data_IF_558117577147
#
_entry.id   IF_558117577147
#
_cell.length_a   1.000
_cell.length_b   1.000
_cell.length_c   1.000
_cell.angle_alpha   90.00
_cell.angle_beta   90.00
_cell.angle_gamma   90.00
#
_symmetry.space_group_name_H-M   'P 1'
#
loop_
_entity.id
_entity.type
_entity.pdbx_description
1 polymer ?
#
# COMPACT_ATOMS: atom_id res chain seq x y z
N UNK A 1 -20.83 -4.53 -19.21
CA UNK A 1 -20.44 -4.10 -18.13
C UNK A 1 -19.21 -3.08 -18.43
N UNK A 2 -20.06 -1.61 -18.13
CA UNK A 2 -18.68 -1.09 -18.80
C UNK A 2 -18.38 -0.20 -17.34
N UNK A 3 -17.29 -0.23 -16.73
CA UNK A 3 -16.95 0.71 -15.48
C UNK A 3 -16.35 1.95 -15.69
N UNK A 4 -16.73 2.81 -15.91
CA UNK A 4 -16.27 4.04 -16.58
C UNK A 4 -14.76 4.93 -14.91
N UNK A 5 -14.17 4.61 -15.18
CA UNK A 5 -13.10 5.37 -14.25
C UNK A 5 -12.57 7.14 -14.35
N UNK A 6 -13.00 7.88 -13.89
CA UNK A 6 -12.65 9.29 -13.95
C UNK A 6 -11.09 9.52 -14.18
N UNK A 7 -10.36 10.28 -14.70
CA UNK A 7 -8.62 10.23 -15.38
C UNK A 7 -8.38 11.19 -14.10
N UNK A 8 -7.19 10.56 -14.15
CA UNK A 8 -6.04 11.45 -12.74
C UNK A 8 -5.55 12.57 -12.73
N UNK A 9 -6.86 14.15 -13.36
CA UNK A 9 -6.53 14.97 -13.40
C UNK A 9 -7.77 15.75 -12.81
N UNK A 10 -8.84 15.25 -12.30
CA UNK A 10 -10.13 15.86 -11.62
C UNK A 10 -10.02 16.30 -9.82
N UNK A 11 -8.92 15.25 -9.51
CA UNK A 11 -8.62 15.42 -8.17
C UNK A 11 -8.25 16.85 -7.11
N UNK A 12 -7.43 17.81 -8.69
CA UNK A 12 -6.66 18.59 -8.12
C UNK A 12 -7.40 20.03 -8.37
N UNK A 13 -8.82 19.98 -9.28
CA UNK A 13 -9.60 21.34 -9.30
C UNK A 13 -10.83 21.57 -7.97
N UNK A 14 -11.13 20.81 -7.19
CA UNK A 14 -12.12 20.64 -6.25
C UNK A 14 -11.95 21.81 -4.68
N UNK A 15 -10.59 21.80 -4.78
CA UNK A 15 -10.05 22.09 -2.74
C UNK A 15 -10.35 23.54 -2.78
N UNK A 16 -10.85 24.22 -3.74
CA UNK A 16 -10.86 25.94 -3.98
C UNK A 16 -11.97 26.50 -3.85
N UNK A 17 -13.06 25.95 -3.98
CA UNK A 17 -14.61 26.89 -3.55
C UNK A 17 -15.17 25.88 -2.42
N UNK A 18 -15.19 26.42 -0.62
CA UNK A 18 -16.21 26.49 -0.33
C UNK A 18 -16.03 27.25 1.24
N UNK A 19 -15.76 28.20 1.42
CA UNK A 19 -15.87 29.32 2.85
C UNK A 19 -17.41 30.00 2.27
N UNK A 20 -18.07 28.91 3.68
CA UNK A 20 -19.71 29.61 3.64
C UNK A 20 -19.97 29.05 4.13
N UNK A 21 -20.92 29.06 5.62
CA UNK A 21 -21.09 28.48 6.40
C UNK A 21 -22.77 27.92 6.10
N UNK A 22 -23.40 26.81 6.56
CA UNK A 22 -24.97 26.48 7.16
C UNK A 22 -25.03 25.44 7.48
N UNK A 23 -25.25 25.16 8.95
CA UNK A 23 -24.87 23.93 9.96
C UNK A 23 -25.85 22.80 8.89
N UNK A 24 -25.25 21.50 8.85
CA UNK A 24 -26.32 20.34 8.75
C UNK A 24 -25.78 19.11 9.45
N UNK A 25 -26.26 18.77 10.59
CA UNK A 25 -26.47 17.19 11.01
C UNK A 25 -25.63 16.19 10.98
N UNK A 26 -24.97 15.46 11.53
CA UNK A 26 -24.32 14.96 11.31
C UNK A 26 -25.41 13.53 11.41
N UNK A 27 -25.24 12.98 10.27
CA UNK A 27 -25.65 11.57 9.52
C UNK A 27 -25.76 11.01 8.00
N UNK A 28 -24.11 10.75 7.81
CA UNK A 28 -24.03 10.25 6.70
C UNK A 28 -22.56 9.71 6.49
N UNK A 29 -22.31 8.68 7.23
CA UNK A 29 -21.43 7.92 7.03
C UNK A 29 -22.65 6.54 6.93
N UNK A 30 -22.50 6.02 5.17
CA UNK A 30 -23.68 4.69 4.97
C UNK A 30 -23.24 3.73 5.56
N UNK A 31 -23.57 2.96 6.57
CA UNK A 31 -23.41 1.54 7.58
C UNK A 31 -23.15 0.65 5.88
N UNK A 32 -21.75 0.67 5.91
CA UNK A 32 -21.58 -0.50 5.32
C UNK A 32 -20.40 -1.58 5.91
N UNK A 33 -21.07 -2.32 7.01
CA UNK A 33 -20.27 -2.56 8.23
C UNK A 33 -20.77 -3.46 8.70
N UNK A 34 -21.11 -4.70 8.06
CA UNK A 34 -21.30 -5.95 8.69
C UNK A 34 -20.30 -7.05 9.12
N UNK A 35 -19.41 -6.54 9.31
CA UNK A 35 -18.15 -6.47 9.95
C UNK A 35 -16.65 -5.69 9.82
N UNK A 36 -16.94 -5.47 11.57
CA UNK A 36 -15.78 -4.32 12.36
C UNK A 36 -14.75 -4.76 11.79
N UNK A 37 -13.90 -3.91 11.13
CA UNK A 37 -12.46 -4.58 11.01
C UNK A 37 -11.56 -3.62 12.49
N UNK A 38 -10.39 -4.54 13.08
CA UNK A 38 -9.72 -3.48 14.03
C UNK A 38 -8.27 -4.05 13.58
N UNK A 39 -7.47 -2.56 13.66
CA UNK A 39 -6.01 -3.08 13.57
C UNK A 39 -5.14 -3.74 15.02
N UNK A 40 -4.49 -4.45 14.79
CA UNK A 40 -3.40 -5.13 15.79
C UNK A 40 -1.86 -4.82 15.20
N UNK A 41 -1.23 -5.48 16.10
CA UNK A 41 0.07 -5.41 15.98
C UNK A 41 0.06 -6.93 15.01
N UNK A 42 0.79 -6.97 13.69
CA UNK A 42 0.91 -8.39 13.47
C UNK A 42 2.32 -9.33 14.07
N UNK A 43 1.94 -10.18 14.36
CA UNK A 43 2.57 -11.95 14.82
C UNK A 43 2.80 -12.43 13.63
N UNK A 44 4.04 -13.42 14.00
CA UNK A 44 4.35 -14.40 13.21
C UNK A 44 3.54 -15.17 12.75
N UNK A 45 2.38 -15.86 13.76
CA UNK A 45 1.34 -16.45 12.88
C UNK A 45 0.53 -15.28 11.52
N UNK A 46 0.81 -14.47 11.41
CA UNK A 46 -0.11 -13.64 10.45
C UNK A 46 1.53 -13.78 8.89
N UNK A 47 2.03 -14.50 9.03
CA UNK A 47 3.54 -14.35 8.14
C UNK A 47 3.22 -15.01 6.51
N UNK A 48 2.06 -16.08 6.53
CA UNK A 48 1.53 -16.88 5.35
C UNK A 48 0.65 -15.42 4.44
N UNK A 49 -0.25 -15.11 5.43
CA UNK A 49 -1.35 -14.34 5.12
C UNK A 49 -0.59 -12.68 4.63
N UNK A 50 0.51 -12.10 5.63
CA UNK A 50 0.97 -11.08 4.90
C UNK A 50 1.80 -11.51 3.77
N UNK A 51 2.14 -12.38 3.39
CA UNK A 51 2.90 -12.65 2.32
C UNK A 51 1.74 -12.70 0.93
N UNK A 52 0.72 -13.48 1.11
CA UNK A 52 0.32 -13.70 0.31
C UNK A 52 -0.83 -12.29 -0.03
N UNK A 53 -0.74 -11.20 0.91
CA UNK A 53 -1.09 -9.69 0.59
C UNK A 53 -0.31 -9.33 0.15
N UNK A 54 1.22 -9.76 0.41
CA UNK A 54 2.33 -9.05 -0.82
C UNK A 54 2.05 -8.91 -1.66
N UNK A 55 2.30 -10.39 -2.22
CA UNK A 55 1.87 -10.99 -3.54
C UNK A 55 0.97 -10.50 -4.57
N UNK A 56 -0.57 -10.34 -3.82
CA UNK A 56 -1.15 -9.45 -4.03
C UNK A 56 -1.05 -8.30 -4.61
N UNK A 57 -0.66 -7.54 -3.69
CA UNK A 57 -0.35 -5.96 -3.88
C UNK A 57 0.99 -5.80 -5.03
N UNK A 58 2.00 -6.44 -4.83
CA UNK A 58 2.30 -6.66 -6.08
C UNK A 58 2.64 -6.49 -7.34
N UNK A 59 1.35 -7.67 -7.79
CA UNK A 59 0.82 -7.92 -8.68
C UNK A 59 -0.76 -6.88 -9.27
N UNK A 60 -0.85 -5.89 -8.40
CA UNK A 60 -1.99 -5.63 -8.44
C UNK A 60 -2.24 -5.12 -9.70
N UNK A 61 -1.42 -4.59 -10.87
CA UNK A 61 -2.11 -4.32 -12.29
C UNK A 61 -1.76 -5.23 -12.90
N UNK A 62 -2.92 -5.63 -13.67
CA UNK A 62 -2.83 -7.16 -14.52
C UNK A 62 -2.26 -6.87 -15.75
N UNK A 63 -2.36 -5.54 -16.53
CA UNK A 63 -1.54 -5.44 -17.66
C UNK A 63 -0.24 -5.44 -17.12
N UNK A 64 0.71 -5.96 -16.17
CA UNK A 64 2.10 -6.13 -15.85
C UNK A 64 2.10 -7.75 -16.10
N UNK A 65 3.35 -8.45 -15.84
CA UNK A 65 3.53 -9.86 -15.94
C UNK A 65 3.58 -9.87 -14.49
N UNK A 66 3.33 -11.25 -14.32
CA UNK A 66 2.55 -11.66 -12.83
C UNK A 66 3.76 -12.28 -12.27
N UNK A 67 4.23 -12.08 -10.64
CA UNK A 67 5.14 -12.50 -10.38
C UNK A 67 5.05 -13.24 -9.22
N UNK A 68 5.58 -14.56 -9.02
CA UNK A 68 5.41 -15.74 -8.10
C UNK A 68 5.65 -15.52 -6.89
N UNK A 69 5.47 -15.84 -5.29
CA UNK A 69 5.54 -15.65 -4.29
C UNK A 69 7.01 -15.72 -3.92
N UNK A 70 7.61 -16.69 -4.61
CA UNK A 70 9.14 -17.18 -4.20
C UNK A 70 10.36 -15.83 -5.13
N UNK A 71 9.62 -15.11 -5.62
CA UNK A 71 10.61 -14.04 -6.58
C UNK A 71 9.89 -12.86 -6.19
N UNK A 72 9.31 -12.57 -4.49
CA UNK A 72 9.18 -11.71 -3.97
C UNK A 72 9.56 -11.42 -2.50
N UNK A 73 10.60 -10.49 -2.46
CA UNK A 73 11.61 -9.88 -1.14
C UNK A 73 10.97 -9.03 -0.56
N UNK A 74 10.91 -8.80 1.05
CA UNK A 74 10.64 -7.76 1.84
C UNK A 74 11.28 -7.93 2.93
N UNK A 75 11.71 -6.38 3.13
CA UNK A 75 12.52 -6.02 4.32
C UNK A 75 11.90 -4.99 5.36
N UNK A 76 11.75 -5.03 6.59
CA UNK A 76 11.94 -3.58 7.21
C UNK A 76 13.26 -3.43 7.68
N UNK A 77 13.76 -2.49 7.16
CA UNK A 77 15.05 -2.18 7.71
C UNK A 77 15.46 -0.79 8.40
N UNK A 78 15.69 -0.64 9.28
CA UNK A 78 15.99 0.24 10.40
C UNK A 78 16.57 1.70 9.74
N UNK A 79 16.21 2.87 10.17
CA UNK A 79 16.79 3.75 8.94
C UNK A 79 18.71 4.29 9.08
N UNK A 80 18.97 3.42 10.65
CA UNK A 80 19.98 3.44 11.23
C UNK A 80 20.97 2.12 11.23
N UNK A 81 20.36 1.13 10.20
CA UNK A 81 21.34 -0.10 9.23
C UNK A 81 22.10 0.13 8.54
N UNK A 82 23.05 0.44 8.29
CA UNK A 82 24.32 0.36 7.68
C UNK A 82 24.70 0.06 6.20
N UNK A 83 23.08 -0.93 6.03
CA UNK A 83 23.53 -2.51 5.44
C UNK A 83 22.02 -1.56 4.41
N UNK A 84 21.66 -0.74 4.63
CA UNK A 84 20.39 -0.06 3.64
C UNK A 84 20.55 0.33 2.52
N UNK A 85 22.30 0.67 2.20
CA UNK A 85 22.73 1.68 0.99
C UNK A 85 23.28 -0.07 0.43
N UNK A 86 23.16 -0.87 1.03
CA UNK A 86 23.58 -2.17 0.40
C UNK A 86 22.26 -2.81 -0.31
N UNK A 87 21.25 -3.37 0.67
CA UNK A 87 19.96 -3.76 -0.17
C UNK A 87 19.50 -2.48 -1.08
N UNK A 88 19.59 -1.43 -0.98
CA UNK A 88 19.50 -0.32 -2.49
C UNK A 88 20.59 -0.88 -3.65
N UNK A 89 21.72 -1.52 -3.47
CA UNK A 89 22.70 -1.42 -4.40
C UNK A 89 21.86 -2.70 -5.05
N UNK A 90 21.75 -3.42 -4.04
CA UNK A 90 21.43 -4.92 -5.02
C UNK A 90 19.79 -5.00 -5.48
N UNK A 91 19.05 -3.83 -5.41
CA UNK A 91 17.82 -3.46 -6.19
C UNK A 91 16.63 -3.34 -5.66
N UNK A 92 16.22 -3.45 -4.09
CA UNK A 92 15.44 -3.07 -3.08
C UNK A 92 15.14 -1.43 -3.18
N UNK A 93 13.26 -1.35 -3.55
CA UNK A 93 12.87 -0.36 -3.77
C UNK A 93 12.28 0.15 -2.58
N UNK A 94 12.55 1.22 -1.93
CA UNK A 94 11.62 1.80 -0.59
C UNK A 94 10.17 2.06 -0.72
N UNK A 95 9.32 1.68 -0.53
CA UNK A 95 8.07 1.81 -0.71
C UNK A 95 7.05 2.38 0.50
N UNK A 96 7.63 1.90 1.29
CA UNK A 96 6.76 3.32 2.78
C UNK A 96 8.09 3.48 3.67
N UNK A 97 8.19 4.38 4.09
CA UNK A 97 9.05 4.63 5.37
C UNK A 97 7.70 5.22 6.70
N UNK A 98 8.40 4.13 7.82
CA UNK A 98 7.95 4.13 8.88
C UNK A 98 8.67 5.75 9.53
N UNK A 99 8.21 5.96 11.05
CA UNK A 99 9.28 6.45 12.17
C UNK A 99 10.79 6.32 11.92
N UNK A 100 11.10 5.16 12.28
CA UNK A 100 12.20 4.37 12.51
C UNK A 100 12.48 3.49 11.34
N UNK A 101 12.12 3.23 10.38
CA UNK A 101 12.43 1.80 9.59
C UNK A 101 11.80 2.41 8.06
N UNK A 102 12.12 1.91 7.15
CA UNK A 102 11.84 2.16 6.14
C UNK A 102 11.39 0.40 5.61
N UNK A 103 9.93 0.59 5.21
CA UNK A 103 9.83 -0.80 3.72
C UNK A 103 10.65 -0.74 2.71
N UNK A 104 11.15 -1.95 2.27
CA UNK A 104 11.62 -2.15 1.07
C UNK A 104 11.37 -3.55 0.58
N UNK A 105 11.59 -3.34 -0.65
CA UNK A 105 10.73 -4.48 -1.79
C UNK A 105 11.76 -4.96 -2.80
N UNK A 106 11.95 -6.22 -3.15
CA UNK A 106 12.90 -6.52 -4.30
C UNK A 106 11.89 -7.32 -5.14
N UNK A 107 11.73 -7.63 -6.79
CA UNK A 107 11.31 -8.79 -7.42
C UNK A 107 12.13 -9.42 -8.11
N UNK A 108 12.59 -10.29 -7.91
CA UNK A 108 13.54 -11.00 -8.30
C UNK A 108 13.43 -11.28 -10.01
N UNK A 109 14.05 -11.23 -11.02
CA UNK A 109 13.75 -11.27 -11.94
C UNK A 109 14.79 -12.16 -12.21
N UNK A 110 13.94 -13.19 -13.19
CA UNK A 110 14.61 -14.44 -13.77
C UNK A 110 16.16 -14.12 -14.35
N UNK A 111 17.07 -14.68 -14.11
CA UNK A 111 17.81 -14.45 -14.87
C UNK A 111 17.98 -15.55 -15.58
#
# INVERSE_FOLDING_TARGET
MEWGFPRRDDWCRDRKRSRGDAGMTGDRIRRMSEGGYSLRIATADDADFLTDMLVAAVNWDPAREAVSRDRVLCLSVERANRARRLYAAEGFTTVGSGPDSDTMIMVLSGR
#
